data_IF_894408872523
#
_entry.id   IF_894408872523
#
_cell.length_a   1.000
_cell.length_b   1.000
_cell.length_c   1.000
_cell.angle_alpha   90.00
_cell.angle_beta   90.00
_cell.angle_gamma   90.00
#
_symmetry.space_group_name_H-M   'P 1'
#
loop_
_entity.id
_entity.type
_entity.pdbx_description
1 polymer ?
#
# COMPACT_ATOMS: atom_id res chain seq x y z
N UNK A 1 -7.26 5.88 -12.84
CA UNK A 1 -6.56 5.50 -14.08
C UNK A 1 -6.70 6.12 -15.15
N UNK A 2 -7.43 7.34 -15.54
CA UNK A 2 -7.58 7.93 -16.62
C UNK A 2 -6.04 8.61 -17.02
N UNK A 3 -6.11 9.41 -15.61
CA UNK A 3 -4.81 10.17 -16.23
C UNK A 3 -3.10 9.27 -16.38
N UNK A 4 -3.40 8.13 -15.93
CA UNK A 4 -2.40 7.27 -15.99
C UNK A 4 -2.48 7.11 -17.54
N UNK A 5 -3.59 6.42 -17.73
CA UNK A 5 -3.37 5.69 -19.39
C UNK A 5 -3.66 7.67 -20.37
N UNK A 6 -4.21 8.49 -19.83
CA UNK A 6 -3.48 9.68 -21.18
C UNK A 6 -2.36 9.77 -21.24
N UNK A 7 -1.16 9.54 -20.21
CA UNK A 7 0.32 9.60 -19.78
C UNK A 7 0.81 8.73 -20.23
N UNK A 8 -0.01 7.82 -21.07
CA UNK A 8 0.84 6.19 -21.67
C UNK A 8 1.65 5.74 -21.13
N UNK A 9 1.28 5.45 -19.63
CA UNK A 9 2.35 4.78 -18.66
C UNK A 9 1.93 3.33 -19.19
N UNK A 10 3.55 2.53 -18.80
CA UNK A 10 3.22 1.33 -18.50
C UNK A 10 2.38 0.73 -17.69
N UNK A 11 2.04 -0.84 -17.78
CA UNK A 11 0.84 -1.63 -17.55
C UNK A 11 1.24 -1.50 -16.01
N UNK A 12 2.56 -2.10 -16.09
CA UNK A 12 2.63 -2.15 -14.06
C UNK A 12 2.71 -0.73 -13.46
N UNK A 13 3.00 -0.06 -14.10
CA UNK A 13 2.20 1.29 -13.39
C UNK A 13 0.70 1.47 -13.09
N UNK A 14 -0.05 1.41 -14.54
CA UNK A 14 -1.58 1.89 -14.40
C UNK A 14 -2.24 0.59 -13.52
N UNK A 15 -1.68 -0.51 -13.47
CA UNK A 15 -2.95 -1.56 -12.55
C UNK A 15 -2.70 -1.42 -11.21
N UNK A 16 -1.56 -0.89 -10.67
CA UNK A 16 -2.03 -0.61 -9.03
C UNK A 16 -2.50 0.69 -9.12
N UNK A 17 -2.16 1.56 -9.64
CA UNK A 17 -2.68 2.94 -9.30
C UNK A 17 -4.40 3.17 -9.56
N UNK A 18 -4.83 1.76 -10.71
CA UNK A 18 -6.59 1.62 -10.56
C UNK A 18 -6.91 0.55 -9.54
N UNK A 19 -6.09 -0.12 -8.93
CA UNK A 19 -6.38 -1.25 -8.63
C UNK A 19 -5.65 -1.55 -7.19
N UNK A 20 -5.52 -0.42 -6.44
CA UNK A 20 -5.01 -0.55 -5.01
C UNK A 20 -5.74 -0.81 -4.03
N UNK A 21 -7.04 -0.23 -4.43
CA UNK A 21 -7.95 0.24 -3.32
C UNK A 21 -9.06 -1.11 -3.71
N UNK A 22 -8.90 -1.78 -4.23
CA UNK A 22 -9.27 -3.41 -4.46
C UNK A 22 -8.45 -3.86 -5.36
N UNK A 23 -7.81 -4.66 -4.41
CA UNK A 23 -6.72 -5.39 -5.12
C UNK A 23 -7.10 -6.94 -5.77
N UNK A 24 -8.21 -7.32 -5.45
CA UNK A 24 -8.94 -8.50 -5.74
C UNK A 24 -9.46 -8.69 -8.02
N UNK A 25 -8.93 -6.61 -7.77
CA UNK A 25 -10.05 -6.73 -8.80
C UNK A 25 -8.75 -6.85 -10.01
N UNK A 26 -7.61 -6.44 -9.89
CA UNK A 26 -5.93 -6.66 -10.46
C UNK A 26 -5.93 -8.05 -11.07
N UNK A 27 -6.21 -8.16 -12.79
CA UNK A 27 -5.84 -9.23 -12.98
C UNK A 27 -4.67 -9.39 -13.33
N UNK A 28 -3.32 -8.65 -13.80
CA UNK A 28 -1.81 -8.95 -13.73
C UNK A 28 -1.65 -7.93 -12.26
N UNK A 29 0.19 -8.03 -12.38
CA UNK A 29 0.25 -7.18 -11.44
C UNK A 29 0.01 -7.13 -10.01
N UNK A 30 -0.62 -8.68 -9.64
CA UNK A 30 -1.53 -8.84 -8.27
C UNK A 30 -0.60 -8.18 -6.92
N UNK A 31 0.74 -8.65 -7.30
CA UNK A 31 1.88 -8.41 -6.09
C UNK A 31 2.18 -6.98 -6.01
N UNK A 32 2.11 -6.62 -6.74
CA UNK A 32 2.87 -4.75 -6.50
C UNK A 32 1.13 -3.92 -6.17
N UNK A 33 0.13 -4.48 -7.10
CA UNK A 33 -0.86 -3.63 -6.61
C UNK A 33 -1.45 -4.03 -4.99
N UNK A 34 -1.08 -5.42 -4.36
CA UNK A 34 -1.55 -5.93 -2.96
C UNK A 34 0.32 -4.92 -2.13
N UNK A 35 0.77 -4.78 -2.74
CA UNK A 35 2.05 -3.64 -1.93
C UNK A 35 1.33 -2.45 -1.73
N UNK A 36 0.81 -1.91 -2.75
CA UNK A 36 0.72 -0.62 -3.03
C UNK A 36 -0.83 -0.53 -2.24
N UNK A 37 -1.65 -1.57 -2.22
CA UNK A 37 -2.65 -1.50 -1.23
C UNK A 37 -2.32 -1.37 0.51
N UNK A 38 -1.46 -2.48 0.61
CA UNK A 38 -0.94 -2.38 2.32
C UNK A 38 -0.29 -1.07 2.56
N UNK A 39 0.54 -0.30 1.57
CA UNK A 39 1.38 0.27 1.84
C UNK A 39 0.52 2.13 2.38
N UNK A 40 -0.59 1.75 1.14
CA UNK A 40 -1.65 2.85 1.44
C UNK A 40 -2.46 3.07 2.81
N UNK A 41 -2.93 1.37 2.84
CA UNK A 41 -3.46 2.07 4.60
C UNK A 41 -2.00 1.94 5.47
N UNK A 42 -0.97 1.75 5.55
CA UNK A 42 -0.25 1.84 6.67
C UNK A 42 0.15 3.70 6.63
N UNK A 43 0.08 4.49 5.51
CA UNK A 43 0.41 5.60 5.56
C UNK A 43 -0.99 6.26 5.94
N UNK A 44 -2.25 5.81 5.94
CA UNK A 44 -3.04 6.40 6.09
C UNK A 44 -3.47 6.37 7.94
N UNK A 45 -3.04 5.00 8.69
CA UNK A 45 -3.35 4.89 9.76
C UNK A 45 -2.40 5.99 10.11
N UNK A 46 -0.85 6.28 9.89
CA UNK A 46 -0.06 7.19 10.63
C UNK A 46 -1.00 8.34 10.25
N UNK A 47 -1.08 8.69 9.31
CA UNK A 47 -1.58 9.95 9.21
C UNK A 47 -2.89 10.48 10.05
N UNK A 48 -3.79 9.67 10.16
CA UNK A 48 -5.03 10.05 11.53
C UNK A 48 -4.14 9.16 12.84
N UNK A 49 -3.23 8.83 12.85
CA UNK A 49 -3.05 8.74 14.53
C UNK A 49 -3.57 7.52 15.19
N UNK A 50 -4.28 6.67 14.63
CA UNK A 50 -4.87 5.68 14.66
C UNK A 50 -4.23 4.29 15.08
N UNK A 51 -3.06 4.58 15.03
CA UNK A 51 -2.01 3.38 15.73
C UNK A 51 -2.69 1.84 14.86
N UNK A 52 -2.14 0.88 15.50
CA UNK A 52 -2.07 -0.04 14.70
C UNK A 52 -3.88 -0.89 15.01
N UNK A 53 -4.67 -0.81 16.00
CA UNK A 53 -5.64 -0.80 16.31
C UNK A 53 -6.60 -0.96 14.75
N UNK A 54 -7.59 -2.11 14.52
CA UNK A 54 -7.88 -2.80 13.52
C UNK A 54 -7.18 -2.29 12.18
N UNK A 55 -5.94 -2.27 11.64
CA UNK A 55 -5.12 -2.29 11.33
C UNK A 55 -5.38 -3.60 10.09
N UNK A 56 -5.56 -4.87 10.75
CA UNK A 56 -5.92 -6.19 10.02
C UNK A 56 -7.31 -6.15 9.38
N UNK A 57 -8.30 -5.49 9.60
CA UNK A 57 -9.43 -5.15 9.35
C UNK A 57 -9.96 -4.32 8.13
N UNK A 58 -8.83 -3.60 8.02
CA UNK A 58 -8.69 -2.36 7.11
C UNK A 58 -8.38 -3.11 5.25
N UNK A 59 -6.98 -4.18 5.75
CA UNK A 59 -6.44 -4.93 4.53
C UNK A 59 -6.98 -5.59 3.85
N UNK A 60 -7.30 -5.70 2.49
CA UNK A 60 -8.21 -7.02 1.48
C UNK A 60 -7.19 -8.38 1.68
N UNK A 61 -8.09 -9.29 2.34
CA UNK A 61 -7.57 -10.35 2.50
C UNK A 61 -6.98 -11.15 1.18
N UNK A 62 -7.72 -10.75 0.13
CA UNK A 62 -6.77 -11.03 -1.39
C UNK A 62 -5.45 -10.64 -1.29
N UNK A 63 -4.87 -9.15 -0.65
CA UNK A 63 -3.85 -8.56 -0.67
C UNK A 63 -2.33 -9.02 0.14
N UNK A 64 -3.24 -10.16 1.64
CA UNK A 64 -2.52 -10.51 2.41
C UNK A 64 -1.76 -12.17 1.23
N UNK A 65 -2.79 -12.56 0.98
CA UNK A 65 -2.61 -14.06 0.16
C UNK A 65 -1.82 -13.57 -0.66
N UNK A 66 -1.86 -12.67 -1.78
CA UNK A 66 -1.17 -12.58 -3.01
C UNK A 66 0.40 -12.32 -2.18
N UNK A 67 0.67 -11.75 -1.32
CA UNK A 67 2.18 -11.01 -0.16
C UNK A 67 2.69 -12.30 0.99
N UNK A 68 1.18 -13.27 0.54
CA UNK A 68 2.33 -14.61 1.79
C UNK A 68 2.34 -14.08 3.01
N UNK A 69 1.32 -13.03 3.57
CA UNK A 69 1.31 -12.77 4.78
C UNK A 69 0.63 -13.39 5.37
N UNK A 70 0.45 -13.96 7.24
CA UNK A 70 -0.77 -13.57 7.78
C UNK A 70 -0.79 -12.88 8.13
N UNK A 71 -2.28 -12.66 9.04
CA UNK A 71 -3.07 -11.49 9.19
C UNK A 71 -2.15 -11.22 10.95
N UNK A 72 -1.77 -12.00 11.72
CA UNK A 72 -0.55 -12.16 12.49
C UNK A 72 0.56 -11.34 12.65
N UNK A 73 1.07 -11.22 11.53
CA UNK A 73 1.94 -10.46 11.34
C UNK A 73 2.11 -8.99 10.80
N UNK A 74 0.79 -8.41 10.35
CA UNK A 74 0.56 -7.32 10.08
C UNK A 74 1.00 -6.00 10.91
N UNK A 75 1.17 -6.25 12.35
CA UNK A 75 1.34 -5.78 13.52
C UNK A 75 2.69 -5.37 13.78
N UNK A 76 3.42 -6.09 13.54
CA UNK A 76 4.92 -6.21 12.95
C UNK A 76 5.79 -5.77 12.34
N UNK A 77 5.20 -5.87 11.12
CA UNK A 77 5.63 -5.19 10.01
C UNK A 77 4.93 -3.30 9.70
N UNK A 78 3.62 -3.54 10.36
CA UNK A 78 3.80 -2.01 10.64
C UNK A 78 4.70 -1.14 11.12
N UNK A 79 5.11 -1.96 12.43
CA UNK A 79 5.61 -1.05 13.52
C UNK A 79 7.56 -1.41 13.02
N UNK A 80 7.96 -2.06 12.26
CA UNK A 80 9.12 -2.21 11.14
C UNK A 80 9.51 -0.84 9.94
N UNK A 81 7.84 -1.03 9.33
CA UNK A 81 8.00 -0.19 8.17
C UNK A 81 7.58 1.33 9.00
N UNK A 82 7.02 1.31 9.87
CA UNK A 82 6.63 3.50 10.22
C UNK A 82 7.93 4.08 10.27
N UNK A 83 8.81 3.70 11.17
CA UNK A 83 10.26 4.25 11.02
C UNK A 83 10.90 4.75 9.81
N UNK A 84 10.57 3.94 8.56
CA UNK A 84 11.58 4.01 6.97
C UNK A 84 10.54 4.82 6.59
N UNK A 85 8.62 4.87 5.94
CA UNK A 85 8.25 5.47 6.12
C UNK A 85 8.43 7.33 6.56
N UNK A 86 8.31 7.37 7.68
CA UNK A 86 8.79 9.05 8.38
C UNK A 86 10.30 9.46 7.70
N UNK A 87 11.00 8.51 7.76
CA UNK A 87 12.47 8.87 7.07
C UNK A 87 12.34 9.27 5.99
N UNK A 88 11.65 8.53 5.31
CA UNK A 88 10.98 8.92 3.89
C UNK A 88 10.57 10.07 3.41
N UNK A 89 9.54 10.51 4.69
CA UNK A 89 8.95 11.60 4.24
C UNK A 89 10.43 13.02 4.71
N UNK A 90 10.90 12.60 5.79
CA UNK A 90 11.74 13.46 6.48
C UNK A 90 12.85 14.24 5.10
N UNK A 91 12.96 13.51 3.85
CA UNK A 91 14.27 13.48 2.74
C UNK A 91 13.50 13.82 1.64
N UNK A 92 12.04 13.89 1.16
CA UNK A 92 11.22 14.54 0.50
C UNK A 92 11.26 15.84 1.16
N UNK A 93 11.20 16.26 2.17
CA UNK A 93 11.17 17.66 2.60
C UNK A 93 12.46 18.47 2.68
N UNK A 94 12.99 17.58 3.09
CA UNK A 94 14.44 18.09 2.68
C UNK A 94 15.01 18.71 1.48
N UNK A 95 14.49 18.16 0.35
CA UNK A 95 14.52 17.99 -0.84
C UNK A 95 13.73 19.63 -1.44
N UNK A 96 12.79 19.71 -1.06
CA UNK A 96 11.63 21.18 -1.09
C UNK A 96 12.68 22.00 -0.75
#
# INVERSE_FOLDING_TARGET
AIVAKTWKLPQVLITPIACHHQPNKAQDYRRITSSVHLADIFVNMMGVGLGKDGLQYRIDPVALDELNIHPEEIDGIYERVTPLILQAEEMVQMNL
#
